data_IF_608102875137
#
_entry.id   IF_608102875137
#
_cell.length_a   1.000
_cell.length_b   1.000
_cell.length_c   1.000
_cell.angle_alpha   90.00
_cell.angle_beta   90.00
_cell.angle_gamma   90.00
#
_symmetry.space_group_name_H-M   'P 1'
#
loop_
_entity.id
_entity.type
_entity.pdbx_description
1 polymer ?
#
# COMPACT_ATOMS: atom_id res chain seq x y z
N UNK A 1 5.70 21.92 16.53
CA UNK A 1 5.21 21.95 14.91
C UNK A 1 3.69 22.22 15.39
N UNK A 2 3.33 22.43 14.71
CA UNK A 2 1.75 22.59 14.55
C UNK A 2 1.25 21.22 14.24
N UNK A 3 0.20 21.02 14.25
CA UNK A 3 -0.89 19.33 14.36
C UNK A 3 -0.90 19.31 12.91
N UNK A 4 -0.93 20.95 11.75
CA UNK A 4 -1.00 20.96 10.47
C UNK A 4 0.48 20.14 9.67
N UNK A 5 1.56 20.76 10.66
CA UNK A 5 2.76 20.04 10.04
C UNK A 5 3.07 18.38 10.40
N UNK A 6 1.99 17.70 10.68
CA UNK A 6 2.03 16.26 11.08
C UNK A 6 1.46 15.49 10.09
N UNK A 7 0.20 16.12 9.32
CA UNK A 7 -0.21 15.16 8.04
C UNK A 7 0.74 15.34 7.32
N UNK A 8 0.77 13.91 6.43
CA UNK A 8 1.55 14.03 5.17
C UNK A 8 0.50 14.90 4.34
N UNK A 9 1.39 15.16 2.92
CA UNK A 9 0.81 16.04 1.90
C UNK A 9 -0.04 14.89 1.45
N UNK A 10 -1.62 15.24 1.26
CA UNK A 10 -2.85 15.12 0.47
C UNK A 10 -3.62 15.46 -0.55
N UNK A 11 -4.40 14.61 -1.02
CA UNK A 11 -4.67 14.98 -2.79
C UNK A 11 -6.33 14.96 -2.10
N UNK A 12 -7.04 15.77 -2.77
CA UNK A 12 -8.60 15.59 -2.89
C UNK A 12 -8.93 14.23 -3.81
N UNK A 13 -9.73 13.63 -3.82
CA UNK A 13 -9.84 12.52 -4.95
C UNK A 13 -11.18 12.75 -4.74
N UNK A 14 -11.50 13.43 -5.86
CA UNK A 14 -13.66 14.07 -6.07
C UNK A 14 -14.32 12.53 -5.74
N UNK A 15 -15.60 13.04 -5.38
CA UNK A 15 -16.51 12.53 -5.56
C UNK A 15 -16.84 11.74 -6.81
N UNK A 16 -18.05 10.70 -6.87
CA UNK A 16 -18.63 10.17 -8.02
C UNK A 16 -18.00 8.84 -8.37
N UNK A 17 -18.69 8.28 -9.69
CA UNK A 17 -18.48 6.94 -9.76
C UNK A 17 -17.63 6.50 -10.74
N UNK A 18 -16.95 5.47 -10.36
CA UNK A 18 -15.39 4.67 -11.20
C UNK A 18 -16.32 3.33 -11.31
N UNK A 19 -15.47 2.77 -12.63
CA UNK A 19 -15.67 0.88 -12.56
C UNK A 19 -14.72 0.58 -11.92
N UNK A 20 -14.54 -0.40 -10.59
CA UNK A 20 -13.68 -1.08 -10.22
C UNK A 20 -13.47 -2.63 -10.51
N UNK A 21 -12.71 -2.65 -10.65
CA UNK A 21 -12.39 -4.25 -11.18
C UNK A 21 -11.92 -4.31 -12.98
N UNK A 22 -11.70 -5.72 -13.22
CA UNK A 22 -11.41 -6.16 -14.49
C UNK A 22 -12.18 -7.41 -15.15
N UNK A 23 -12.70 -7.45 -15.81
CA UNK A 23 -13.43 -8.74 -16.62
C UNK A 23 -11.81 -9.21 -17.81
N UNK A 24 -11.23 -8.51 -17.82
CA UNK A 24 -9.73 -9.47 -18.55
C UNK A 24 -8.63 -10.11 -17.63
N UNK A 25 -8.96 -10.09 -15.96
CA UNK A 25 -7.75 -10.16 -15.21
C UNK A 25 -8.37 -11.40 -14.37
N UNK A 26 -7.33 -11.60 -13.16
CA UNK A 26 -8.06 -13.05 -12.24
C UNK A 26 -9.76 -12.87 -11.69
N UNK A 27 -9.74 -14.22 -11.68
CA UNK A 27 -11.62 -14.58 -10.96
C UNK A 27 -12.22 -13.25 -9.96
N UNK A 28 -11.26 -13.24 -9.01
CA UNK A 28 -11.53 -12.31 -7.56
C UNK A 28 -11.38 -10.92 -8.48
N UNK A 29 -11.08 -10.43 -9.32
CA UNK A 29 -11.49 -8.74 -9.48
C UNK A 29 -12.21 -8.79 -10.67
N UNK A 30 -13.28 -9.62 -10.51
CA UNK A 30 -14.63 -9.72 -11.68
C UNK A 30 -15.80 -9.73 -10.42
N UNK A 31 -16.65 -9.05 -10.98
CA UNK A 31 -16.87 -8.49 -12.12
C UNK A 31 -16.43 -7.27 -11.93
N UNK A 32 -16.51 -6.29 -13.23
CA UNK A 32 -16.32 -5.19 -13.45
C UNK A 32 -17.76 -4.49 -13.09
N UNK A 33 -17.85 -3.60 -11.85
CA UNK A 33 -19.02 -2.83 -11.66
C UNK A 33 -18.82 -1.37 -11.13
N UNK A 34 -19.94 -1.07 -11.41
CA UNK A 34 -19.70 0.96 -10.91
C UNK A 34 -19.83 1.32 -9.39
N UNK A 35 -18.82 1.54 -8.74
CA UNK A 35 -18.85 2.11 -7.46
C UNK A 35 -18.67 3.77 -7.28
N UNK A 36 -19.81 4.30 -6.38
CA UNK A 36 -19.65 5.59 -6.43
C UNK A 36 -18.80 5.65 -4.98
N UNK A 37 -17.92 6.86 -4.72
CA UNK A 37 -17.35 7.41 -3.90
C UNK A 37 -18.12 8.52 -3.42
N UNK A 38 -18.08 9.30 -2.26
CA UNK A 38 -18.00 10.58 -1.77
C UNK A 38 -16.74 10.57 -1.53
N UNK A 39 -16.06 12.31 -1.96
CA UNK A 39 -15.10 12.67 -1.63
C UNK A 39 -14.27 12.15 -0.60
N UNK A 40 -13.08 11.97 -0.29
CA UNK A 40 -11.54 11.86 0.12
C UNK A 40 -10.13 12.47 -0.14
N UNK A 41 -9.47 12.34 0.85
CA UNK A 41 -7.93 13.09 0.94
C UNK A 41 -7.12 11.66 1.10
N UNK A 42 -6.25 11.47 0.18
CA UNK A 42 -5.25 10.34 0.26
C UNK A 42 -3.66 10.69 0.14
N UNK A 43 -3.52 10.30 0.87
CA UNK A 43 -1.45 10.26 0.93
C UNK A 43 -1.17 10.58 -0.86
N UNK A 44 -0.72 11.30 -0.82
CA UNK A 44 -0.28 11.71 -2.19
C UNK A 44 1.15 10.70 -2.36
N UNK A 45 1.62 9.66 -1.33
CA UNK A 45 2.75 8.96 -1.20
C UNK A 45 2.67 7.72 -0.34
N UNK A 46 2.93 6.96 -0.49
CA UNK A 46 3.55 5.92 0.84
C UNK A 46 3.70 6.53 1.69
N UNK A 47 3.60 5.91 3.17
CA UNK A 47 3.80 6.71 4.67
C UNK A 47 5.42 6.91 4.59
N UNK A 48 6.62 7.45 4.59
CA UNK A 48 7.95 7.34 4.38
C UNK A 48 8.27 7.20 5.63
N UNK A 49 9.59 6.30 6.21
CA UNK A 49 10.09 6.12 7.16
C UNK A 49 10.18 7.51 8.02
N UNK A 50 10.60 8.63 7.88
CA UNK A 50 10.87 10.08 8.14
C UNK A 50 9.39 10.19 9.38
N UNK A 51 8.32 9.70 8.27
CA UNK A 51 6.90 10.27 8.93
C UNK A 51 6.58 9.05 10.52
N UNK A 52 6.66 7.89 9.69
CA UNK A 52 6.16 6.61 10.85
C UNK A 52 7.29 6.70 12.06
N UNK A 53 9.00 7.15 11.72
CA UNK A 53 9.49 7.54 13.08
C UNK A 53 9.55 8.27 14.23
N UNK A 54 8.23 9.67 13.50
CA UNK A 54 7.78 10.35 14.57
C UNK A 54 6.68 10.15 15.37
N UNK A 55 5.92 8.73 14.99
CA UNK A 55 4.88 8.08 15.43
C UNK A 55 5.29 6.98 16.53
N UNK A 56 6.66 6.23 16.17
CA UNK A 56 7.42 5.77 17.10
C UNK A 56 8.14 6.39 17.58
N UNK A 57 8.26 7.54 17.96
CA UNK A 57 9.26 8.33 19.04
C UNK A 57 7.83 8.50 20.51
N UNK A 58 6.93 9.35 19.20
CA UNK A 58 5.78 9.50 20.15
C UNK A 58 5.19 9.28 20.80
N UNK A 59 5.26 7.30 20.68
CA UNK A 59 4.48 6.50 21.41
C UNK A 59 5.14 5.65 22.02
N UNK A 60 6.19 5.10 21.59
CA UNK A 60 7.01 3.72 21.89
C UNK A 60 6.73 2.80 21.13
N UNK A 61 5.83 2.78 20.09
CA UNK A 61 5.44 2.07 19.29
C UNK A 61 6.62 1.36 18.46
N UNK A 62 6.76 0.21 18.11
CA UNK A 62 7.93 -1.20 18.02
C UNK A 62 8.56 -0.55 16.55
N UNK A 63 9.48 -0.12 16.22
CA UNK A 63 10.26 0.34 15.40
C UNK A 63 10.31 -0.94 14.06
N UNK A 64 10.06 -0.52 13.05
CA UNK A 64 10.33 -1.24 11.87
C UNK A 64 11.70 -2.59 11.61
N UNK A 65 11.56 -3.65 12.17
CA UNK A 65 12.83 -5.17 12.75
C UNK A 65 11.92 -6.32 12.19
N UNK A 66 12.96 -7.37 12.50
CA UNK A 66 12.09 -8.53 12.21
C UNK A 66 12.02 -9.35 13.60
N UNK A 67 11.10 -9.01 14.22
CA UNK A 67 10.79 -9.60 15.38
C UNK A 67 10.62 -11.63 15.18
N UNK A 68 9.79 -11.82 14.53
CA UNK A 68 9.45 -13.01 14.31
C UNK A 68 9.23 -13.54 12.55
N UNK A 69 9.73 -14.38 12.22
CA UNK A 69 9.54 -14.77 10.86
C UNK A 69 7.78 -14.98 10.31
N UNK A 70 7.42 -14.46 8.96
CA UNK A 70 5.78 -14.67 8.71
C UNK A 70 6.01 -15.96 8.59
N UNK A 71 4.83 -16.72 8.79
CA UNK A 71 4.36 -18.19 8.57
C UNK A 71 4.83 -18.39 6.74
N UNK A 72 4.60 -17.71 5.76
CA UNK A 72 4.70 -17.89 4.54
C UNK A 72 6.30 -17.66 4.36
N UNK A 73 7.50 -17.34 5.34
CA UNK A 73 8.78 -17.28 5.09
C UNK A 73 8.96 -18.48 5.22
N UNK A 74 8.67 -19.01 6.96
CA UNK A 74 8.69 -20.19 7.38
C UNK A 74 8.70 -21.44 6.59
N UNK A 75 7.09 -21.83 5.94
CA UNK A 75 6.42 -22.74 5.09
C UNK A 75 7.60 -22.60 3.82
N UNK A 76 8.21 -21.67 3.78
CA UNK A 76 9.20 -22.09 2.36
C UNK A 76 10.89 -22.85 2.80
N UNK A 77 11.29 -22.82 4.11
CA UNK A 77 12.15 -23.58 4.14
C UNK A 77 13.43 -22.56 4.63
N UNK A 78 14.30 -23.11 5.50
CA UNK A 78 15.41 -22.39 5.74
C UNK A 78 16.08 -21.92 4.58
N UNK A 79 16.54 -22.01 3.77
CA UNK A 79 16.85 -21.02 2.22
C UNK A 79 16.18 -20.14 2.27
N UNK A 80 14.84 -19.72 2.23
CA UNK A 80 13.66 -18.85 2.39
C UNK A 80 13.79 -17.56 3.83
N UNK A 81 13.81 -18.32 4.49
CA UNK A 81 14.32 -18.09 6.05
C UNK A 81 16.01 -16.95 5.63
N UNK A 82 16.72 -17.43 5.31
CA UNK A 82 17.68 -16.78 5.21
C UNK A 82 18.27 -15.95 4.54
N UNK A 83 17.34 -16.24 3.51
CA UNK A 83 16.98 -14.88 2.02
C UNK A 83 16.42 -13.61 2.58
N UNK A 84 14.92 -14.28 3.23
CA UNK A 84 14.39 -13.33 4.22
C UNK A 84 14.88 -12.18 5.05
N UNK A 85 15.94 -12.82 6.27
CA UNK A 85 16.60 -12.26 6.58
C UNK A 85 17.90 -11.28 6.09
N UNK A 86 18.56 -11.71 4.98
CA UNK A 86 19.48 -10.89 4.57
C UNK A 86 19.24 -10.00 3.97
N UNK A 87 17.78 -10.04 3.21
CA UNK A 87 17.33 -8.69 2.32
C UNK A 87 16.85 -7.83 3.67
N UNK A 88 16.01 -8.67 4.20
CA UNK A 88 15.06 -7.20 5.56
C UNK A 88 16.22 -6.96 6.41
N UNK A 89 17.32 -7.15 6.79
CA UNK A 89 18.12 -6.61 7.42
C UNK A 89 18.69 -5.06 7.46
N UNK A 90 18.63 -4.58 5.65
CA UNK A 90 19.02 -3.51 5.10
C UNK A 90 17.41 -2.43 5.57
N UNK A 91 16.37 -3.05 6.03
CA UNK A 91 14.84 -2.33 6.34
C UNK A 91 14.75 -2.28 7.96
N UNK A 92 15.72 -2.80 8.53
CA UNK A 92 15.46 -2.49 9.85
C UNK A 92 16.27 -1.31 10.59
N UNK A 93 15.53 -0.87 11.85
CA UNK A 93 15.93 0.34 12.33
C UNK A 93 17.09 0.39 13.22
N UNK A 94 18.00 0.54 12.81
CA UNK A 94 18.98 0.34 14.12
C UNK A 94 18.45 1.43 15.45
N UNK A 95 18.60 1.06 16.49
CA UNK A 95 18.09 1.96 18.06
C UNK A 95 16.96 2.87 17.63
N UNK A 96 15.98 2.25 16.68
CA UNK A 96 14.43 2.58 16.66
C UNK A 96 14.63 4.01 15.39
N UNK A 97 15.94 4.18 14.88
CA UNK A 97 15.70 5.31 14.19
C UNK A 97 15.87 4.44 12.70
N UNK A 98 15.03 5.61 11.54
CA UNK A 98 15.58 4.93 10.21
C UNK A 98 16.73 5.29 9.91
N UNK A 99 16.98 4.33 8.65
CA UNK A 99 18.62 4.25 8.34
C UNK A 99 18.43 5.94 7.57
N UNK A 100 19.62 6.35 7.71
CA UNK A 100 19.71 7.22 6.90
C UNK A 100 19.19 8.15 5.55
N UNK A 101 19.60 7.13 4.75
CA UNK A 101 19.54 6.81 3.65
C UNK A 101 18.10 6.73 2.96
N UNK A 102 17.33 6.28 4.01
CA UNK A 102 16.11 5.65 3.58
C UNK A 102 14.89 6.54 4.05
N UNK A 103 15.60 7.51 4.90
CA UNK A 103 14.24 8.27 5.56
C UNK A 103 13.37 8.44 4.49
N UNK A 104 13.23 8.95 3.26
CA UNK A 104 11.91 9.53 2.13
C UNK A 104 12.02 8.13 1.73
N UNK A 105 12.24 6.57 2.00
CA UNK A 105 11.54 5.69 1.57
C UNK A 105 10.26 5.12 2.25
N UNK A 106 9.29 4.74 1.57
CA UNK A 106 8.26 3.87 1.99
C UNK A 106 8.93 2.95 3.13
N UNK A 107 8.06 3.32 4.67
CA UNK A 107 7.86 2.45 5.57
C UNK A 107 7.70 0.81 5.05
N UNK A 108 8.35 0.22 5.55
CA UNK A 108 8.14 -1.39 5.79
C UNK A 108 8.40 -2.13 6.54
N UNK A 109 8.26 -3.81 6.90
CA UNK A 109 8.25 -4.25 7.96
C UNK A 109 6.95 -3.99 8.87
N UNK A 110 6.21 -3.36 8.91
CA UNK A 110 4.89 -2.82 9.46
C UNK A 110 3.45 -4.13 8.98
N UNK A 111 3.27 -4.11 10.29
CA UNK A 111 1.74 -5.39 9.84
C UNK A 111 0.16 -4.12 10.07
N UNK A 112 -0.79 -4.91 9.80
CA UNK A 112 -1.75 -4.18 9.20
C UNK A 112 -2.00 -3.26 10.78
N UNK A 113 -2.07 -3.86 11.80
CA UNK A 113 -1.71 -3.37 13.02
C UNK A 113 -1.03 -1.94 13.30
N UNK A 114 0.15 -2.39 12.71
CA UNK A 114 0.89 -1.29 12.89
C UNK A 114 0.66 0.29 11.81
N UNK A 115 -0.03 -0.77 10.79
CA UNK A 115 -0.46 0.72 9.99
C UNK A 115 -1.76 1.13 10.79
N UNK A 116 -2.28 0.56 11.48
CA UNK A 116 -3.59 1.13 11.94
C UNK A 116 -3.45 1.97 13.18
N UNK A 117 -2.37 1.72 14.00
CA UNK A 117 -1.99 2.28 15.47
C UNK A 117 -1.58 3.45 14.99
N UNK A 118 -0.64 3.78 13.57
CA UNK A 118 -0.03 4.94 12.89
C UNK A 118 -1.07 6.04 12.88
N UNK A 119 -2.18 5.80 12.03
CA UNK A 119 -3.55 5.98 11.59
C UNK A 119 -4.05 6.68 12.60
N UNK A 120 -3.94 5.73 13.82
CA UNK A 120 -5.06 6.16 15.09
C UNK A 120 -4.14 7.25 15.68
N UNK A 121 -2.99 7.10 16.20
CA UNK A 121 -2.36 8.43 16.67
C UNK A 121 -2.10 9.67 15.63
N UNK A 122 -2.23 9.81 14.43
CA UNK A 122 -1.88 10.70 13.47
C UNK A 122 -3.17 11.24 13.49
N UNK A 123 -4.72 10.55 13.68
CA UNK A 123 -5.47 10.97 13.97
C UNK A 123 -6.14 12.01 15.30
N UNK A 124 -5.25 11.06 16.27
CA UNK A 124 -5.45 12.11 17.74
C UNK A 124 -4.73 13.19 17.73
N UNK A 125 -3.47 13.46 17.15
CA UNK A 125 -2.97 14.53 17.08
C UNK A 125 -3.36 15.83 16.42
N UNK A 126 -3.85 15.42 15.12
CA UNK A 126 -4.52 16.30 14.20
C UNK A 126 -5.69 16.22 14.10
N UNK A 127 -6.58 15.67 14.93
CA UNK A 127 -7.96 15.66 15.13
C UNK A 127 -9.08 15.45 13.52
N UNK A 128 -8.21 15.04 12.97
CA UNK A 128 -8.62 14.81 11.49
C UNK A 128 -9.21 12.82 11.49
N UNK A 129 -9.79 12.38 10.79
CA UNK A 129 -10.61 11.04 10.84
C UNK A 129 -9.33 10.44 9.65
N UNK A 130 -7.81 10.23 10.39
CA UNK A 130 -7.40 9.75 9.42
C UNK A 130 -6.91 7.92 9.37
N UNK A 131 -7.38 7.21 8.53
CA UNK A 131 -7.81 5.79 8.69
C UNK A 131 -6.93 5.48 7.29
N UNK A 132 -6.66 4.07 6.99
CA UNK A 132 -6.48 3.21 6.45
C UNK A 132 -7.11 3.89 5.24
N UNK A 133 -7.21 3.56 3.44
CA UNK A 133 -7.65 3.76 2.65
C UNK A 133 -9.20 2.41 2.37
N UNK A 134 -10.04 2.85 1.83
CA UNK A 134 -10.33 0.84 1.16
C UNK A 134 -10.01 0.82 0.27
N UNK A 135 -10.45 -0.40 0.03
CA UNK A 135 -10.00 -1.19 -1.60
C UNK A 135 -10.45 -0.65 -2.54
N UNK A 136 -11.52 0.02 -2.50
CA UNK A 136 -12.37 1.02 -3.57
C UNK A 136 -11.62 2.29 -3.88
N UNK A 137 -11.50 3.26 -2.78
CA UNK A 137 -10.75 4.27 -2.52
C UNK A 137 -9.62 3.97 -3.51
N UNK A 138 -8.26 3.02 -2.94
CA UNK A 138 -7.10 3.16 -3.73
C UNK A 138 -7.31 2.73 -5.13
N UNK A 139 -8.46 2.06 -5.58
CA UNK A 139 -8.44 1.47 -6.91
C UNK A 139 -8.73 2.92 -7.80
N UNK A 140 -9.81 3.76 -7.28
CA UNK A 140 -10.49 4.80 -8.01
C UNK A 140 -8.86 5.40 -7.72
N UNK A 141 -7.98 5.82 -6.58
CA UNK A 141 -6.93 7.23 -6.57
C UNK A 141 -5.84 6.40 -7.71
N UNK A 142 -5.78 4.58 -7.63
CA UNK A 142 -4.30 4.52 -9.19
C UNK A 142 -4.95 4.70 -9.83
N UNK A 143 -6.14 4.59 -10.62
CA UNK A 143 -6.59 4.84 -11.73
C UNK A 143 -6.46 5.83 -12.64
N UNK A 144 -6.29 6.89 -11.54
CA UNK A 144 -6.08 8.47 -11.57
C UNK A 144 -6.85 9.14 -12.99
N UNK A 145 -8.34 8.97 -12.72
CA UNK A 145 -9.09 9.40 -13.78
C UNK A 145 -9.16 8.86 -15.42
N UNK A 146 -8.38 7.35 -15.57
CA UNK A 146 -8.29 6.72 -16.72
C UNK A 146 -9.05 5.33 -16.37
N UNK A 147 -10.43 5.24 -17.19
CA UNK A 147 -11.01 4.38 -17.43
C UNK A 147 -10.83 2.91 -17.79
N UNK A 148 -10.77 1.93 -17.39
CA UNK A 148 -10.79 0.94 -18.02
C UNK A 148 -9.24 0.40 -17.79
N UNK A 149 -8.45 1.63 -17.55
CA UNK A 149 -7.04 1.17 -17.86
C UNK A 149 -6.35 0.00 -17.05
N UNK A 150 -4.98 -0.76 -17.39
CA UNK A 150 -4.51 -1.50 -16.19
C UNK A 150 -3.66 -0.80 -15.71
N UNK A 151 -3.13 0.42 -15.89
CA UNK A 151 -2.11 0.66 -15.05
C UNK A 151 -2.06 2.56 -14.27
N UNK A 152 -1.93 2.80 -13.83
CA UNK A 152 -2.17 4.18 -13.43
C UNK A 152 -1.78 5.51 -14.47
N UNK A 153 -0.85 4.94 -15.60
CA UNK A 153 -0.06 5.49 -17.13
C UNK A 153 -1.19 5.26 -18.27
N UNK A 154 -2.02 3.79 -18.39
CA UNK A 154 -2.42 3.44 -19.38
C UNK A 154 -2.62 1.63 -19.33
N UNK A 155 -2.33 1.42 -20.17
CA UNK A 155 -1.81 0.03 -20.81
C UNK A 155 -0.82 -0.93 -21.37
N UNK A 156 0.13 -0.17 -21.37
CA UNK A 156 1.51 -0.32 -21.63
C UNK A 156 2.48 -0.41 -20.50
N UNK A 157 3.20 -1.82 -20.25
CA UNK A 157 3.86 -1.62 -18.92
C UNK A 157 4.84 -0.62 -19.37
N UNK A 158 5.53 0.18 -18.36
CA UNK A 158 6.83 1.39 -18.38
C UNK A 158 7.47 0.82 -17.74
N UNK A 159 8.76 0.92 -17.82
CA UNK A 159 9.57 0.66 -16.50
C UNK A 159 10.05 2.17 -15.83
N UNK A 160 10.02 3.07 -16.69
CA UNK A 160 10.16 4.58 -16.28
C UNK A 160 9.06 4.85 -15.33
N UNK A 161 8.08 3.90 -15.15
CA UNK A 161 6.30 4.69 -14.49
C UNK A 161 6.80 3.95 -13.05
N UNK A 162 7.12 3.32 -12.89
CA UNK A 162 7.33 1.90 -11.58
C UNK A 162 8.30 1.29 -11.28
N UNK A 163 8.72 1.13 -9.93
CA UNK A 163 9.67 0.47 -9.20
C UNK A 163 9.51 -1.23 -8.95
N UNK A 164 9.74 -1.71 -9.55
CA UNK A 164 9.31 -3.34 -10.19
C UNK A 164 10.48 -3.86 -10.39
N UNK A 165 10.12 -5.78 -10.12
CA UNK A 165 11.63 -6.51 -10.65
C UNK A 165 10.98 -7.01 -12.47
N UNK A 166 11.84 -6.66 -12.65
CA UNK A 166 11.85 -6.55 -14.56
C UNK A 166 12.48 -7.92 -14.70
N UNK A 167 13.43 -8.48 -14.60
CA UNK A 167 14.11 -9.16 -14.09
C UNK A 167 14.29 -10.48 -13.36
N UNK A 168 13.74 -11.43 -13.55
CA UNK A 168 13.14 -12.27 -12.14
C UNK A 168 14.52 -13.15 -11.79
N UNK A 169 15.48 -13.15 -12.82
CA UNK A 169 16.79 -14.19 -12.78
C UNK A 169 17.58 -12.75 -12.23
N UNK A 170 17.66 -11.75 -12.14
CA UNK A 170 18.61 -10.75 -11.67
C UNK A 170 18.36 -11.32 -9.89
N UNK A 171 20.03 -11.13 -9.55
CA UNK A 171 19.86 -11.20 -7.77
C UNK A 171 19.21 -9.68 -7.24
N UNK A 172 18.90 -10.20 -6.12
CA UNK A 172 17.73 -8.76 -5.29
C UNK A 172 18.85 -7.82 -5.04
N UNK A 173 19.56 -6.77 -5.93
CA UNK A 173 20.22 -5.98 -5.67
C UNK A 173 19.13 -4.43 -5.68
N UNK A 174 18.04 -4.83 -6.28
CA UNK A 174 16.94 -3.39 -5.49
C UNK A 174 16.62 -3.51 -4.04
N UNK A 175 16.04 -2.34 -4.06
CA UNK A 175 14.93 -2.36 -2.88
C UNK A 175 14.08 -1.26 -3.17
N UNK A 176 13.27 -0.96 -1.89
CA UNK A 176 12.45 0.67 -2.04
C UNK A 176 13.25 1.58 -3.18
N UNK A 177 12.46 2.55 -3.31
CA UNK A 177 13.35 3.52 -4.12
C UNK A 177 12.59 5.04 -3.05
N UNK A 178 13.11 5.87 -2.91
CA UNK A 178 12.52 7.08 -2.27
C UNK A 178 10.64 7.61 -3.05
N UNK A 179 10.43 7.64 -2.41
CA UNK A 179 8.78 8.40 -2.74
C UNK A 179 8.98 9.01 -3.78
N UNK A 180 7.96 9.15 -4.74
CA UNK A 180 8.13 10.13 -5.98
C UNK A 180 9.69 10.17 -6.48
N UNK A 181 9.95 8.79 -6.40
CA UNK A 181 11.15 8.42 -7.92
C UNK A 181 10.34 8.76 -9.18
N UNK A 182 9.27 7.97 -9.38
CA UNK A 182 8.62 7.83 -10.66
C UNK A 182 7.56 8.82 -10.86
N UNK A 183 7.02 9.55 -11.87
CA UNK A 183 6.01 10.29 -12.39
C UNK A 183 4.26 10.15 -11.66
N UNK A 184 3.72 11.10 -11.12
CA UNK A 184 3.22 10.96 -10.40
C UNK A 184 1.13 10.45 -11.62
N UNK A 185 0.38 9.83 -11.47
CA UNK A 185 -1.16 9.38 -11.95
C UNK A 185 -1.74 10.86 -12.27
N UNK A 186 -2.59 10.65 -12.69
CA UNK A 186 -4.02 11.69 -13.31
C UNK A 186 -4.14 12.56 -11.66
N UNK A 187 -4.34 11.83 -10.98
CA UNK A 187 -4.87 12.81 -9.59
C UNK A 187 -3.29 12.92 -9.10
N UNK A 188 -2.30 13.44 -9.15
CA UNK A 188 -1.22 13.57 -8.80
C UNK A 188 -0.18 12.29 -7.49
N UNK A 189 -1.24 11.13 -7.89
CA UNK A 189 -0.83 10.62 -6.61
C UNK A 189 0.94 9.50 -7.45
N UNK A 190 1.59 9.43 -6.43
CA UNK A 190 3.07 9.06 -6.73
C UNK A 190 3.03 7.38 -6.08
N UNK A 191 3.81 6.34 -6.76
CA UNK A 191 3.79 5.08 -6.08
C UNK A 191 2.65 4.18 -6.28
N UNK A 192 1.76 4.54 -6.51
CA UNK A 192 0.30 3.95 -6.90
C UNK A 192 0.57 2.25 -7.98
N UNK A 193 1.71 2.25 -8.46
CA UNK A 193 2.47 0.60 -8.79
C UNK A 193 3.69 0.55 -8.63
N UNK A 194 3.79 -0.61 -8.38
CA UNK A 194 5.27 -1.26 -7.30
C UNK A 194 5.77 -0.19 -6.10
N UNK A 195 7.29 -0.32 -5.88
CA UNK A 195 7.64 0.21 -4.61
C UNK A 195 7.66 -0.35 -3.59
N UNK A 196 6.07 0.01 -2.75
CA UNK A 196 5.42 -1.15 -1.95
C UNK A 196 3.95 -2.00 -2.22
N UNK A 197 3.72 -2.88 -1.52
CA UNK A 197 2.56 -3.69 -1.36
C UNK A 197 1.47 -1.91 -0.34
N UNK A 198 0.30 -2.17 -0.49
CA UNK A 198 0.12 -0.98 0.57
C UNK A 198 -1.26 -1.61 1.25
N UNK A 199 -1.23 -1.74 2.75
CA UNK A 199 -2.29 -2.25 3.10
C UNK A 199 -3.76 -1.67 3.00
N UNK A 200 -5.02 -2.00 2.70
CA UNK A 200 -6.06 -1.54 2.54
C UNK A 200 -6.83 -1.76 4.05
N UNK A 201 -7.97 -0.85 3.91
CA UNK A 201 -8.53 -1.36 5.64
C UNK A 201 -9.50 -2.61 5.26
N UNK A 202 -9.51 -3.25 3.93
CA UNK A 202 -10.90 -4.28 3.78
C UNK A 202 -10.47 -6.03 4.03
N UNK A 203 -11.55 -6.73 4.89
CA UNK A 203 -11.11 -7.69 4.82
C UNK A 203 -11.24 -8.17 3.10
N UNK A 204 -10.49 -9.19 3.12
CA UNK A 204 -10.46 -9.90 1.54
C UNK A 204 -11.52 -10.69 1.86
N UNK A 205 -12.37 -11.27 0.47
CA UNK A 205 -13.03 -12.43 0.13
C UNK A 205 -13.27 -12.22 -1.33
N UNK A 206 -13.04 -13.60 -2.25
CA UNK A 206 -12.78 -13.40 -3.73
C UNK A 206 -14.41 -13.00 -4.17
N UNK A 207 -15.28 -13.46 -3.46
CA UNK A 207 -16.66 -13.42 -4.37
C UNK A 207 -17.15 -11.91 -4.11
N UNK A 208 -16.25 -10.72 -3.33
CA UNK A 208 -16.82 -9.61 -2.33
C UNK A 208 -17.93 -8.39 -3.68
N UNK A 209 -16.82 -8.59 -5.13
CA UNK A 209 -17.17 -7.81 -6.13
C UNK A 209 -18.59 -7.96 -6.68
N UNK A 210 -18.82 -9.15 -6.46
CA UNK A 210 -20.14 -9.71 -7.07
C UNK A 210 -21.51 -9.14 -6.32
N UNK A 211 -21.26 -9.17 -5.23
CA UNK A 211 -22.22 -8.56 -3.54
C UNK A 211 -21.99 -7.00 -3.27
N UNK A 212 -21.35 -6.07 -3.76
CA UNK A 212 -20.60 -5.20 -3.07
C UNK A 212 -21.56 -4.23 -3.49
N UNK A 213 -21.72 -3.58 -2.69
CA UNK A 213 -22.50 -2.27 -2.36
C UNK A 213 -22.15 -0.90 -3.14
N UNK A 214 -22.86 -0.50 -4.63
CA UNK A 214 -22.57 0.73 -4.98
C UNK A 214 -21.86 1.92 -4.65
N UNK A 215 -22.45 1.90 -3.04
CA UNK A 215 -21.82 3.37 -2.49
C UNK A 215 -20.84 3.27 -1.20
N UNK A 216 -19.65 3.73 -1.31
CA UNK A 216 -18.62 3.89 -0.59
C UNK A 216 -18.62 2.25 0.27
N UNK A 217 -17.80 1.29 -0.66
CA UNK A 217 -18.10 -0.63 -0.24
C UNK A 217 -16.97 -0.40 0.82
N UNK A 218 -17.02 -1.36 1.90
CA UNK A 218 -16.00 -1.23 3.22
C UNK A 218 -15.47 -2.74 3.23
N UNK A 219 -15.80 -3.16 2.51
CA UNK A 219 -15.03 -4.57 2.03
C UNK A 219 -16.38 -5.63 2.83
N UNK A 220 -16.02 -6.76 3.21
CA UNK A 220 -16.19 -7.61 4.02
C UNK A 220 -16.55 -7.46 5.32
N UNK A 221 -17.30 -7.61 6.74
CA UNK A 221 -17.40 -7.43 8.04
C UNK A 221 -16.77 -8.19 8.91
N UNK A 222 -15.68 -9.31 8.40
CA UNK A 222 -14.86 -10.17 8.78
C UNK A 222 -14.34 -10.98 7.70
N UNK A 223 -13.16 -11.23 8.09
CA UNK A 223 -12.19 -12.30 6.87
C UNK A 223 -10.84 -12.58 8.25
N UNK A 224 -10.00 -13.23 7.45
CA UNK A 224 -8.98 -13.75 7.76
C UNK A 224 -7.59 -13.33 6.78
N UNK A 225 -7.69 -12.59 5.44
CA UNK A 225 -6.86 -12.13 4.99
C UNK A 225 -8.09 -10.49 4.95
N UNK A 226 -6.44 -9.56 4.59
CA UNK A 226 -6.36 -8.13 4.73
C UNK A 226 -6.16 -8.31 2.94
N UNK A 227 -6.63 -7.10 2.33
CA UNK A 227 -6.40 -6.55 0.99
C UNK A 227 -5.07 -5.84 1.43
N UNK A 228 -3.84 -5.61 0.44
CA UNK A 228 -3.03 -5.34 -0.22
C UNK A 228 -2.91 -4.75 -1.69
N UNK A 229 -2.62 -3.86 -2.19
CA UNK A 229 -2.57 -3.15 -3.52
C UNK A 229 -1.23 -2.54 -3.62
N UNK A 230 -1.44 -2.75 -5.24
CA UNK A 230 -0.02 -1.93 -6.07
C UNK A 230 1.04 -2.59 -5.89
N UNK A 231 1.43 -3.97 -5.95
CA UNK A 231 2.45 -4.51 -6.40
C UNK A 231 3.71 -3.97 -5.61
N UNK A 232 5.09 -4.50 -5.57
CA UNK A 232 6.37 -3.95 -4.52
C UNK A 232 7.34 -4.65 -5.92
N UNK A 233 8.30 -3.94 -5.44
CA UNK A 233 9.99 -3.87 -5.87
C UNK A 233 10.16 -5.30 -6.35
N UNK A 234 9.37 -6.13 -5.58
CA UNK A 234 10.03 -7.48 -5.54
C UNK A 234 8.62 -8.14 -6.60
N UNK A 235 8.03 -7.78 -6.89
CA UNK A 235 7.12 -8.29 -8.38
C UNK A 235 7.63 -8.57 -9.38
N UNK A 236 7.70 -9.51 -10.36
CA UNK A 236 8.20 -10.16 -11.11
C UNK A 236 6.68 -10.25 -12.43
N UNK A 237 5.77 -11.28 -11.85
CA UNK A 237 4.48 -10.53 -12.43
C UNK A 237 3.98 -9.81 -12.57
N UNK A 238 3.74 -9.47 -13.77
CA UNK A 238 3.10 -7.60 -14.22
C UNK A 238 2.02 -7.81 -14.35
N UNK A 239 0.55 -8.60 -14.20
CA UNK A 239 -0.64 -8.91 -13.59
C UNK A 239 -0.73 -8.27 -12.42
N UNK A 240 0.36 -8.40 -11.22
CA UNK A 240 -0.05 -7.99 -10.02
C UNK A 240 0.05 -6.54 -9.94
N UNK A 241 0.98 -5.47 -10.86
CA UNK A 241 0.94 -4.49 -10.65
C UNK A 241 0.21 -3.51 -11.07
N UNK A 242 -1.21 -4.28 -11.98
CA UNK A 242 -2.15 -3.68 -12.30
C UNK A 242 -3.14 -2.82 -11.29
N UNK A 243 -3.99 -1.64 -11.48
CA UNK A 243 -4.90 -1.26 -11.06
C UNK A 243 -6.09 -1.83 -10.04
N UNK A 244 -6.50 -2.94 -10.74
CA UNK A 244 -7.30 -3.85 -10.61
C UNK A 244 -6.99 -5.27 -9.54
N UNK A 245 -5.92 -5.69 -9.31
CA UNK A 245 -4.83 -6.28 -9.01
C UNK A 245 -5.54 -6.58 -7.43
N UNK A 246 -6.03 -7.50 -6.79
CA UNK A 246 -6.46 -7.46 -5.58
C UNK A 246 -5.28 -8.92 -5.01
N UNK A 247 -4.19 -8.40 -4.24
CA UNK A 247 -3.82 -9.19 -3.41
C UNK A 247 -4.20 -9.43 -1.71
N UNK A 248 -3.10 -10.17 -1.14
CA UNK A 248 -4.53 -10.79 -0.09
C UNK A 248 -3.54 -11.59 0.97
N UNK A 249 -3.27 -11.05 1.96
CA UNK A 249 -2.33 -11.80 2.87
C UNK A 249 -2.84 -11.66 4.26
N UNK A 250 -2.11 -12.27 5.46
CA UNK A 250 -2.50 -12.77 6.42
C UNK A 250 -2.41 -11.02 7.61
N UNK A 251 -3.05 -10.46 8.37
CA UNK A 251 -2.99 -9.21 8.89
C UNK A 251 -1.58 -8.87 9.40
N UNK A 252 -1.12 -10.28 10.67
CA UNK A 252 0.10 -10.47 10.84
C UNK A 252 1.59 -10.36 10.25
N UNK A 253 1.18 -11.03 9.04
CA UNK A 253 2.36 -10.29 8.05
C UNK A 253 3.09 -9.18 7.47
N UNK A 254 3.90 -9.36 8.09
CA UNK A 254 5.01 -8.24 7.07
C UNK A 254 6.34 -8.35 6.36
N UNK A 255 6.53 -7.63 5.30
CA UNK A 255 7.52 -7.49 4.68
C UNK A 255 8.45 -6.40 4.47
N UNK A 256 9.74 -6.55 3.60
CA UNK A 256 10.18 -5.14 3.05
C UNK A 256 9.66 -5.26 1.95
N UNK A 257 8.80 -5.67 1.34
CA UNK A 257 7.90 -5.38 0.42
C UNK A 257 6.68 -4.56 0.63
N UNK A 258 6.22 -4.48 1.75
CA UNK A 258 4.96 -4.25 2.40
C UNK A 258 4.80 -2.45 3.19
N UNK A 259 3.90 -1.82 2.37
CA UNK A 259 4.16 -0.56 3.81
C UNK A 259 2.00 -0.25 3.41
N UNK A 260 2.30 1.27 3.25
CA UNK A 260 0.70 1.55 3.31
C UNK A 260 0.56 3.28 3.29
N UNK A 261 -0.54 3.46 2.54
CA UNK A 261 -0.50 5.11 2.44
C UNK A 261 -1.97 5.38 3.59
N UNK A 262 -1.99 6.44 3.81
CA UNK A 262 -3.14 7.05 4.68
C UNK A 262 -4.69 8.11 3.83
N UNK A 263 -5.76 7.89 4.00
CA UNK A 263 -7.33 8.44 3.86
C UNK A 263 -7.52 9.17 5.00
N UNK A 264 -8.36 10.04 4.58
CA UNK A 264 -9.20 10.79 5.27
C UNK A 264 -10.33 11.32 4.66
N UNK A 265 -11.67 11.39 5.47
CA UNK A 265 -12.75 11.97 4.82
C UNK A 265 -12.29 13.75 4.30
N UNK A 266 -12.48 14.22 3.02
CA UNK A 266 -12.85 15.67 2.84
C UNK A 266 -13.55 16.51 3.53
N UNK A 267 -12.70 17.86 3.80
CA UNK A 267 -13.28 18.61 4.71
C UNK A 267 -14.32 19.38 4.17
#
# INVERSE_FOLDING_TARGET
MSAADLLPEMVLIPAGEFLMGSDDADQDERPVHAVELEPYQLGVQPVTNADYARFVRDTGHRPPAIYELPLVVTAGGHEREKSFRAVGQSYIWPESEPVADRVDHPVTLVRWEDAVAYCSWLAAETGRAVRLPTEAEWEKAARGALVGKRYPWGDRLDRNMANFLTDPTMKLVHGTTRCRSYPANGFGLFDMTGNVWEWAQDWYDPQYYAVSPALNPQGPSAGSLRVVRGGSWLVADVRMLSCSHRHKIPPDTYSYGIGFRIACPAD
#
